data_IF_623565848486
#
_entry.id   IF_623565848486
#
_cell.length_a   1.000
_cell.length_b   1.000
_cell.length_c   1.000
_cell.angle_alpha   90.00
_cell.angle_beta   90.00
_cell.angle_gamma   90.00
#
_symmetry.space_group_name_H-M   'P 1'
#
loop_
_entity.id
_entity.type
_entity.pdbx_description
1 polymer ?
#
# COMPACT_ATOMS: atom_id res chain seq x y z
N UNK A 1 -10.56 -64.22 -40.88
CA UNK A 1 -11.34 -62.59 -41.09
C UNK A 1 -11.64 -61.78 -40.35
N UNK A 2 -11.02 -61.06 -39.27
CA UNK A 2 -11.26 -59.78 -38.53
C UNK A 2 -10.32 -58.74 -38.48
N UNK A 3 -10.25 -57.55 -39.45
CA UNK A 3 -9.60 -56.50 -39.17
C UNK A 3 -9.55 -55.94 -37.95
N UNK A 4 -7.97 -55.34 -37.75
CA UNK A 4 -8.36 -54.27 -36.28
C UNK A 4 -7.59 -52.75 -37.19
N UNK A 5 -8.34 -52.13 -37.53
CA UNK A 5 -7.90 -50.92 -37.50
C UNK A 5 -7.59 -50.35 -36.97
N UNK A 6 -5.97 -49.76 -36.77
CA UNK A 6 -5.28 -49.20 -35.80
C UNK A 6 -5.43 -47.78 -36.62
N UNK A 7 -6.19 -46.53 -35.82
CA UNK A 7 -6.38 -45.21 -35.51
C UNK A 7 -4.89 -44.53 -35.40
N UNK A 8 -3.73 -44.27 -35.91
CA UNK A 8 -2.74 -42.77 -35.82
C UNK A 8 -3.47 -41.75 -35.60
N UNK A 9 -3.07 -41.45 -34.32
CA UNK A 9 -3.84 -39.64 -33.90
C UNK A 9 -2.42 -38.96 -33.68
N UNK A 10 -2.05 -37.68 -34.32
CA UNK A 10 -1.14 -36.95 -35.06
C UNK A 10 -0.72 -36.65 -33.37
N UNK A 11 0.39 -36.03 -32.54
CA UNK A 11 0.37 -35.21 -31.97
C UNK A 11 0.88 -34.17 -32.13
N UNK A 12 -0.28 -33.10 -32.03
CA UNK A 12 0.27 -31.56 -31.83
C UNK A 12 1.15 -31.74 -30.99
N UNK A 13 2.25 -31.00 -31.07
CA UNK A 13 3.11 -30.36 -30.35
C UNK A 13 2.87 -28.60 -29.72
N UNK A 14 2.12 -28.56 -29.10
CA UNK A 14 1.95 -27.09 -28.71
C UNK A 14 3.38 -26.52 -28.12
N UNK A 15 3.76 -25.59 -29.35
CA UNK A 15 5.05 -24.82 -28.78
C UNK A 15 4.08 -23.57 -27.81
N UNK A 16 4.29 -23.45 -26.55
CA UNK A 16 3.71 -22.49 -25.32
C UNK A 16 4.78 -21.65 -25.78
N UNK A 17 4.87 -20.23 -26.35
CA UNK A 17 5.59 -19.37 -26.48
C UNK A 17 5.44 -18.69 -25.33
N UNK A 18 6.24 -18.64 -24.60
CA UNK A 18 6.18 -18.19 -23.50
C UNK A 18 6.53 -16.65 -23.51
N UNK A 19 6.07 -15.63 -23.38
CA UNK A 19 6.01 -14.24 -23.44
C UNK A 19 6.41 -14.15 -22.10
N UNK A 20 8.12 -13.62 -22.36
CA UNK A 20 8.86 -13.09 -20.80
C UNK A 20 8.08 -11.63 -20.56
N UNK A 21 7.34 -12.44 -19.67
CA UNK A 21 6.86 -11.32 -18.90
C UNK A 21 8.02 -10.68 -17.98
N UNK A 22 7.96 -9.24 -17.68
CA UNK A 22 9.62 -8.89 -16.95
C UNK A 22 8.78 -9.39 -15.56
N UNK A 23 9.45 -10.08 -14.64
CA UNK A 23 9.39 -9.88 -13.50
C UNK A 23 9.73 -8.90 -13.24
N UNK A 24 8.75 -8.27 -12.05
CA UNK A 24 8.61 -6.90 -11.32
C UNK A 24 9.70 -7.52 -10.52
N UNK A 25 10.27 -6.07 -9.73
CA UNK A 25 11.40 -5.85 -8.74
C UNK A 25 10.54 -6.70 -7.52
N UNK A 26 11.35 -7.25 -7.02
CA UNK A 26 10.88 -7.97 -5.60
C UNK A 26 11.78 -6.82 -4.64
N UNK A 27 10.94 -6.31 -4.03
CA UNK A 27 11.88 -4.95 -3.05
C UNK A 27 11.32 -5.44 -1.81
N UNK A 28 11.84 -5.57 -0.44
CA UNK A 28 11.42 -6.47 1.03
C UNK A 28 10.59 -7.51 0.23
N UNK A 29 10.40 -8.74 -0.24
CA UNK A 29 9.47 -9.72 -0.81
C UNK A 29 8.27 -9.09 -0.92
N UNK A 30 8.24 -8.01 -1.68
CA UNK A 30 6.93 -7.20 -2.05
C UNK A 30 7.07 -6.93 -3.71
N UNK A 31 6.75 -7.78 -4.46
CA UNK A 31 7.19 -7.73 -6.33
C UNK A 31 6.15 -6.64 -6.42
N UNK A 32 6.43 -5.46 -7.27
CA UNK A 32 6.07 -4.72 -7.80
C UNK A 32 6.92 -4.00 -8.82
N UNK A 33 6.00 -3.43 -10.58
CA UNK A 33 6.57 -3.14 -11.29
C UNK A 33 6.77 -1.49 -10.93
N UNK A 34 6.25 -1.14 -9.78
CA UNK A 34 6.63 0.41 -9.64
C UNK A 34 7.66 0.57 -8.39
N UNK A 35 8.64 1.83 -8.36
CA UNK A 35 9.33 2.09 -7.35
C UNK A 35 8.15 1.71 -5.82
N UNK A 36 7.59 2.13 -5.89
CA UNK A 36 6.76 1.66 -4.33
C UNK A 36 5.32 0.72 -4.91
N UNK A 37 5.31 -0.47 -4.24
CA UNK A 37 3.81 -1.25 -4.46
C UNK A 37 2.86 -0.35 -4.14
N UNK A 38 1.90 -0.04 -5.52
CA UNK A 38 0.61 0.35 -5.29
C UNK A 38 -0.69 -0.14 -5.08
N UNK A 39 -1.38 0.01 -3.38
CA UNK A 39 -2.46 -0.66 -3.19
C UNK A 39 -3.62 0.44 -3.15
N UNK A 40 -4.75 -0.31 -3.27
CA UNK A 40 -5.79 0.82 -2.71
C UNK A 40 -6.84 -0.21 -1.64
N UNK A 41 -7.49 1.02 -0.78
CA UNK A 41 -8.75 0.48 0.31
C UNK A 41 -9.81 0.34 -0.42
N UNK A 42 -10.84 -0.78 0.14
CA UNK A 42 -11.67 -1.18 -0.72
C UNK A 42 -12.77 -1.55 0.52
N UNK A 43 -13.40 -1.25 0.09
CA UNK A 43 -15.25 -1.95 1.45
C UNK A 43 -15.38 -3.45 0.65
N UNK A 44 -15.30 -4.36 1.61
CA UNK A 44 -15.37 -5.70 1.01
C UNK A 44 -16.29 -6.23 1.12
N UNK A 45 -17.67 -5.08 1.75
CA UNK A 45 -18.97 -6.10 1.78
C UNK A 45 -19.86 -5.19 0.52
N UNK A 46 -19.10 -3.84 0.03
CA UNK A 46 -19.58 -2.80 -1.23
C UNK A 46 -18.73 -2.88 -2.04
N UNK A 47 -17.98 -3.70 -2.51
CA UNK A 47 -16.81 -4.08 -3.69
C UNK A 47 -17.62 -4.75 -4.40
N UNK A 48 -17.21 -4.30 -6.09
CA UNK A 48 -18.12 -5.16 -7.06
C UNK A 48 -17.20 -5.51 -8.04
N UNK A 49 -17.25 -6.54 -8.96
CA UNK A 49 -16.63 -7.22 -10.04
C UNK A 49 -16.01 -6.03 -10.60
N UNK A 50 -17.20 -5.40 -11.13
CA UNK A 50 -16.83 -4.30 -11.89
C UNK A 50 -15.97 -2.78 -11.29
N UNK A 51 -16.00 -2.81 -10.00
CA UNK A 51 -14.79 -1.89 -8.88
C UNK A 51 -13.65 -2.65 -9.61
N UNK A 52 -13.27 -3.91 -9.09
CA UNK A 52 -11.84 -4.70 -9.28
C UNK A 52 -11.37 -4.37 -10.36
N UNK A 53 -12.33 -4.53 -11.13
CA UNK A 53 -11.95 -4.89 -13.01
C UNK A 53 -11.08 -3.09 -13.21
N UNK A 54 -11.54 -2.14 -12.68
CA UNK A 54 -11.24 -0.76 -13.06
C UNK A 54 -10.52 -0.26 -12.04
N UNK A 55 -9.93 -1.06 -10.75
CA UNK A 55 -9.10 -0.62 -10.04
C UNK A 55 -7.91 -1.69 -10.51
N UNK A 56 -7.90 -2.57 -11.21
CA UNK A 56 -6.86 -3.71 -11.95
C UNK A 56 -6.31 -2.20 -13.02
N UNK A 57 -7.14 -1.97 -14.23
CA UNK A 57 -7.17 -0.93 -14.94
C UNK A 57 -6.34 0.35 -15.00
N UNK A 58 -6.27 0.58 -13.49
CA UNK A 58 -6.21 1.82 -12.79
C UNK A 58 -4.80 1.65 -12.77
N UNK A 59 -4.06 0.61 -12.28
CA UNK A 59 -2.77 0.10 -12.66
C UNK A 59 -2.44 -0.15 -11.18
N UNK A 60 -2.96 -0.12 -9.57
CA UNK A 60 -2.88 -1.14 -8.72
C UNK A 60 -2.83 -2.41 -8.77
N UNK A 61 -1.95 -2.69 -7.73
CA UNK A 61 -1.05 -3.98 -8.11
C UNK A 61 -2.31 -5.16 -6.69
N UNK A 62 -2.43 -4.57 -5.85
CA UNK A 62 -2.38 -4.68 -3.78
C UNK A 62 -3.98 -4.24 -3.80
N UNK A 63 -4.74 -4.82 -2.67
CA UNK A 63 -5.97 -3.96 -2.60
C UNK A 63 -6.11 -4.41 -0.95
N UNK A 64 -6.54 -3.57 -0.04
CA UNK A 64 -6.33 -3.89 1.32
C UNK A 64 -7.94 -3.36 1.30
N UNK A 65 -7.96 -4.29 2.38
CA UNK A 65 -9.10 -4.34 3.30
C UNK A 65 -8.77 -5.31 4.64
N UNK A 66 -10.11 -4.41 5.82
CA UNK A 66 -10.22 -5.40 6.84
C UNK A 66 -11.02 -6.53 6.88
N UNK A 67 -10.59 -7.59 7.56
CA UNK A 67 -11.24 -8.81 8.10
C UNK A 67 -11.53 -8.99 9.46
N UNK A 68 -12.72 -9.06 9.72
CA UNK A 68 -13.20 -9.13 11.51
C UNK A 68 -13.49 -10.59 11.48
N UNK A 69 -13.51 -10.92 12.72
CA UNK A 69 -14.52 -11.97 13.04
C UNK A 69 -15.92 -12.01 13.19
N UNK A 70 -17.00 -13.40 13.30
CA UNK A 70 -18.22 -13.34 12.93
C UNK A 70 -18.86 -13.10 13.70
N UNK A 71 -18.40 -12.56 14.84
CA UNK A 71 -19.00 -12.38 16.24
C UNK A 71 -19.38 -10.59 15.94
N UNK A 72 -18.51 -9.84 15.65
CA UNK A 72 -18.00 -8.47 15.37
C UNK A 72 -19.73 -8.27 14.07
N UNK A 73 -19.86 -9.40 13.35
CA UNK A 73 -20.54 -8.95 11.58
C UNK A 73 -21.81 -8.04 12.43
N UNK A 74 -22.00 -6.93 11.94
CA UNK A 74 -23.30 -6.14 12.19
C UNK A 74 -24.53 -6.75 11.90
N UNK A 75 -25.70 -7.12 12.29
CA UNK A 75 -27.17 -7.95 11.39
C UNK A 75 -27.10 -7.41 10.45
N UNK A 76 -27.07 -8.50 9.62
CA UNK A 76 -27.14 -8.63 7.83
C UNK A 76 -26.00 -8.13 7.12
N UNK A 77 -24.72 -8.20 7.53
CA UNK A 77 -23.86 -7.49 6.18
C UNK A 77 -22.43 -8.02 6.63
N UNK A 78 -22.50 -9.44 6.00
CA UNK A 78 -21.28 -9.87 6.47
C UNK A 78 -20.33 -10.17 4.77
N UNK A 79 -19.39 -9.64 4.89
CA UNK A 79 -18.45 -10.07 3.83
C UNK A 79 -18.26 -11.34 3.48
N UNK A 80 -18.39 -11.57 1.44
CA UNK A 80 -17.78 -12.77 1.47
C UNK A 80 -16.35 -12.77 1.10
N UNK A 81 -15.78 -13.42 2.38
CA UNK A 81 -13.99 -13.03 1.97
C UNK A 81 -13.33 -14.26 0.79
N UNK A 82 -14.35 -15.12 0.99
CA UNK A 82 -13.47 -16.35 0.27
C UNK A 82 -13.43 -15.87 -1.35
N UNK A 83 -14.83 -15.52 -1.54
CA UNK A 83 -15.49 -14.98 -3.16
C UNK A 83 -14.62 -14.30 -3.17
N UNK A 84 -14.13 -12.85 -2.68
CA UNK A 84 -13.30 -12.18 -2.83
C UNK A 84 -12.23 -12.05 -3.01
N UNK A 85 -11.56 -13.35 -2.79
CA UNK A 85 -10.24 -13.60 -2.77
C UNK A 85 -10.22 -14.20 -3.88
N UNK A 86 -11.04 -15.19 -4.11
CA UNK A 86 -11.17 -15.92 -5.56
C UNK A 86 -11.74 -14.80 -6.83
N UNK A 87 -12.23 -13.33 -6.49
CA UNK A 87 -12.28 -12.46 -7.99
C UNK A 87 -10.77 -12.00 -7.66
N UNK A 88 -10.23 -11.64 -6.98
CA UNK A 88 -8.70 -10.83 -6.51
C UNK A 88 -7.38 -11.66 -7.37
N UNK A 89 -7.50 -12.91 -7.20
CA UNK A 89 -6.91 -13.89 -7.57
C UNK A 89 -6.60 -13.81 -9.42
N UNK A 90 -8.37 -14.01 -9.94
CA UNK A 90 -8.74 -13.93 -10.86
C UNK A 90 -8.03 -12.91 -11.74
N UNK A 91 -8.24 -11.88 -11.34
CA UNK A 91 -7.72 -10.59 -11.64
C UNK A 91 -6.18 -9.56 -11.61
N UNK A 92 -5.64 -10.95 -11.04
CA UNK A 92 -4.15 -11.05 -10.63
C UNK A 92 -4.08 -9.26 -9.70
N UNK A 93 -4.69 -9.05 -8.72
CA UNK A 93 -4.61 -8.05 -7.50
C UNK A 93 -4.66 -8.69 -5.91
N UNK A 94 -3.44 -8.89 -5.90
CA UNK A 94 -2.81 -8.97 -4.61
C UNK A 94 -3.45 -8.41 -3.39
N UNK A 95 -4.19 -9.36 -2.27
CA UNK A 95 -4.61 -8.61 -1.15
C UNK A 95 -3.84 -8.78 -0.40
N UNK A 96 -3.91 -7.27 0.58
CA UNK A 96 -3.60 -7.03 2.03
C UNK A 96 -4.68 -6.91 3.14
N UNK A 97 -4.24 -8.13 3.65
CA UNK A 97 -5.69 -8.28 4.68
C UNK A 97 -5.47 -7.87 5.98
N UNK A 98 -5.78 -6.84 6.80
CA UNK A 98 -6.12 -6.66 8.24
C UNK A 98 -6.55 -7.27 8.94
N UNK A 99 -6.03 -8.12 10.27
CA UNK A 99 -6.67 -8.79 11.02
C UNK A 99 -7.18 -7.82 12.40
N UNK A 100 -8.56 -8.24 12.50
CA UNK A 100 -8.55 -6.81 13.51
C UNK A 100 -9.94 -6.83 13.98
N UNK A 101 -10.55 -6.76 15.21
CA UNK A 101 -12.20 -6.59 15.24
C UNK A 101 -12.26 -5.63 16.81
N UNK A 102 -11.70 -4.47 17.34
CA UNK A 102 -12.43 -3.84 18.06
C UNK A 102 -12.78 -4.33 19.25
N UNK A 103 -13.79 -3.97 19.83
CA UNK A 103 -14.62 -4.35 21.50
C UNK A 103 -15.28 -5.57 21.03
N UNK A 104 -15.82 -6.23 19.95
CA UNK A 104 -16.16 -7.24 19.58
C UNK A 104 -15.39 -8.78 20.14
N UNK A 105 -14.15 -8.17 19.63
CA UNK A 105 -13.10 -9.35 19.86
C UNK A 105 -12.62 -9.49 21.39
N UNK A 106 -13.00 -8.11 22.03
CA UNK A 106 -12.02 -7.84 23.38
C UNK A 106 -13.56 -8.37 24.56
N UNK A 107 -14.91 -8.83 23.72
CA UNK A 107 -15.25 -9.35 24.87
C UNK A 107 -16.56 -8.52 25.58
N UNK A 108 -16.42 -7.15 25.00
CA UNK A 108 -17.16 -6.01 26.19
C UNK A 108 -18.73 -5.78 25.94
N UNK A 109 -19.40 -6.40 24.83
CA UNK A 109 -20.45 -6.14 24.88
C UNK A 109 -21.04 -7.57 26.12
N UNK A 110 -20.46 -8.39 26.77
CA UNK A 110 -20.86 -8.96 27.76
C UNK A 110 -20.31 -8.86 29.08
N UNK A 111 -21.11 -7.73 29.49
CA UNK A 111 -20.51 -7.18 30.90
C UNK A 111 -20.85 -8.60 32.05
N UNK A 112 -20.24 -8.44 32.96
CA UNK A 112 -20.64 -9.09 33.89
C UNK A 112 -18.74 -10.28 34.85
N UNK A 113 -17.75 -9.99 33.83
CA UNK A 113 -16.95 -10.57 34.13
C UNK A 113 -15.67 -9.56 34.53
N UNK A 114 -14.54 -10.19 35.64
CA UNK A 114 -13.57 -8.89 36.06
C UNK A 114 -12.07 -8.54 34.85
N UNK A 115 -11.84 -7.46 35.09
CA UNK A 115 -10.94 -6.95 33.64
C UNK A 115 -10.19 -7.70 33.20
N UNK A 116 -9.13 -8.63 34.50
CA UNK A 116 -8.21 -9.54 33.97
C UNK A 116 -8.03 -10.95 33.40
N UNK A 117 -9.66 -11.13 33.90
CA UNK A 117 -9.64 -12.77 33.05
C UNK A 117 -10.26 -12.35 31.69
N UNK A 118 -11.40 -11.23 31.61
CA UNK A 118 -11.66 -10.93 29.95
C UNK A 118 -10.45 -10.51 28.90
N UNK A 119 -9.65 -10.07 29.41
CA UNK A 119 -8.00 -9.25 29.02
C UNK A 119 -7.35 -10.92 28.09
N UNK A 120 -7.32 -12.03 29.31
CA UNK A 120 -6.61 -13.10 29.05
C UNK A 120 -7.86 -14.06 28.16
N UNK A 121 -8.99 -14.04 28.07
CA UNK A 121 -9.98 -14.68 27.36
C UNK A 121 -10.07 -13.84 25.50
N UNK A 122 -9.93 -12.69 25.37
CA UNK A 122 -10.08 -12.02 24.33
C UNK A 122 -8.47 -11.91 23.93
N UNK A 123 -7.30 -11.89 24.53
CA UNK A 123 -6.13 -12.14 23.81
C UNK A 123 -6.05 -13.72 23.19
N UNK A 124 -6.70 -14.84 23.34
CA UNK A 124 -6.72 -15.86 22.85
C UNK A 124 -7.82 -16.09 21.98
N UNK A 125 -8.46 -15.24 22.23
CA UNK A 125 -9.80 -15.18 21.07
C UNK A 125 -9.39 -15.02 19.43
N UNK A 126 -8.78 -13.00 20.50
CA UNK A 126 -8.29 -12.55 18.21
C UNK A 126 -7.07 -14.02 17.79
N UNK A 127 -6.19 -14.34 18.81
CA UNK A 127 -5.09 -15.19 18.43
C UNK A 127 -5.47 -16.46 17.49
N UNK A 128 -6.26 -16.87 17.83
CA UNK A 128 -7.27 -18.15 17.38
C UNK A 128 -7.84 -17.94 15.70
N UNK A 129 -8.79 -16.34 16.09
CA UNK A 129 -9.30 -16.00 14.84
C UNK A 129 -8.52 -16.02 13.72
N UNK A 130 -7.15 -15.14 14.29
CA UNK A 130 -5.91 -15.20 13.15
C UNK A 130 -6.11 -16.05 12.72
N UNK A 131 -4.86 -16.68 13.49
CA UNK A 131 -4.52 -17.62 12.70
C UNK A 131 -5.54 -19.04 12.24
N UNK A 132 -6.71 -19.08 12.92
CA UNK A 132 -7.87 -19.63 11.86
C UNK A 132 -7.96 -19.36 10.58
N UNK A 133 -8.35 -17.61 10.24
CA UNK A 133 -8.59 -17.29 9.09
C UNK A 133 -7.22 -17.46 8.20
N UNK A 134 -5.86 -17.30 8.80
CA UNK A 134 -5.02 -17.34 8.14
C UNK A 134 -4.32 -19.02 7.44
N UNK A 135 -5.20 -19.79 8.56
CA UNK A 135 -5.00 -21.23 7.81
C UNK A 135 -6.15 -21.45 6.75
N UNK A 136 -7.14 -21.14 6.81
CA UNK A 136 -8.19 -21.03 5.75
C UNK A 136 -7.94 -20.60 4.60
N UNK A 137 -6.78 -19.73 4.67
CA UNK A 137 -6.69 -18.71 3.47
C UNK A 137 -4.61 -18.77 3.43
N UNK A 138 -4.30 -19.85 2.71
CA UNK A 138 -2.83 -20.11 2.48
C UNK A 138 -2.64 -19.88 1.49
N UNK A 139 -3.08 -18.77 1.05
CA UNK A 139 -2.22 -17.59 -0.72
C UNK A 139 -0.58 -17.25 -0.19
N UNK A 140 0.59 -17.39 -1.07
CA UNK A 140 1.33 -16.56 -0.65
C UNK A 140 1.83 -15.50 -0.90
N UNK A 141 0.35 -14.76 -1.69
CA UNK A 141 0.61 -13.47 -2.49
C UNK A 141 -0.43 -12.29 -1.09
N UNK A 142 -0.84 -13.02 -0.56
CA UNK A 142 -1.39 -12.62 0.73
C UNK A 142 -0.52 -11.40 1.98
N UNK A 143 -0.27 -10.36 1.85
CA UNK A 143 0.09 -9.71 2.95
C UNK A 143 -0.74 -9.62 4.04
N UNK A 144 -0.05 -10.10 5.53
CA UNK A 144 -1.01 -9.97 6.62
C UNK A 144 -0.49 -8.71 7.34
N UNK A 145 -1.63 -8.34 7.70
CA UNK A 145 -1.68 -7.33 9.01
C UNK A 145 -2.40 -7.96 10.27
N UNK A 146 -1.64 -7.67 11.29
CA UNK A 146 -1.74 -7.68 12.35
C UNK A 146 -2.43 -6.45 13.36
N UNK A 147 -3.72 -6.19 13.69
CA UNK A 147 -4.47 -5.17 14.37
C UNK A 147 -4.28 -3.84 13.39
N UNK A 148 -5.15 -3.19 13.75
CA UNK A 148 -5.38 -1.89 13.31
C UNK A 148 -5.36 -0.88 14.22
N UNK A 149 -4.28 0.55 13.93
CA UNK A 149 -4.01 1.57 15.05
C UNK A 149 -4.35 1.42 16.88
N UNK A 150 -3.31 0.51 17.76
CA UNK A 150 -3.54 0.20 18.72
C UNK A 150 -3.85 1.41 19.57
N UNK A 151 -3.05 2.49 18.92
CA UNK A 151 -3.30 4.02 19.82
C UNK A 151 -4.95 3.85 20.17
N UNK A 152 -5.66 4.46 19.02
CA UNK A 152 -6.99 4.79 18.87
C UNK A 152 -8.11 4.07 19.47
N UNK A 153 -8.55 4.48 20.82
CA UNK A 153 -9.12 3.76 21.71
C UNK A 153 -10.52 3.11 21.15
N UNK A 154 -11.15 3.63 20.02
CA UNK A 154 -12.20 2.88 19.58
C UNK A 154 -11.57 1.31 18.94
N UNK A 155 -10.33 1.43 18.35
CA UNK A 155 -9.97 -0.52 18.59
C UNK A 155 -9.41 -0.85 19.42
N UNK A 156 -8.78 -0.46 20.19
CA UNK A 156 -7.72 -0.93 21.61
C UNK A 156 -8.21 -0.25 22.64
N UNK A 157 -8.75 -0.60 23.88
CA UNK A 157 -8.70 0.89 24.96
C UNK A 157 -7.15 0.66 25.38
N UNK A 158 -6.62 1.61 25.90
CA UNK A 158 -4.98 1.68 26.30
C UNK A 158 -5.08 0.11 27.22
N UNK A 159 -5.71 -0.06 28.27
CA UNK A 159 -5.45 -1.23 29.41
C UNK A 159 -5.06 -2.61 29.02
N UNK A 160 -6.35 -2.36 27.70
CA UNK A 160 -6.08 -3.91 27.21
C UNK A 160 -4.57 -4.96 26.39
N UNK A 161 -3.79 -3.59 25.81
CA UNK A 161 -2.44 -3.55 25.43
C UNK A 161 -1.56 -4.52 26.04
N UNK A 162 -1.38 -4.70 27.39
CA UNK A 162 -0.40 -5.68 27.49
C UNK A 162 -1.14 -6.82 28.01
N UNK A 163 -2.30 -7.07 28.71
CA UNK A 163 -3.08 -8.42 29.18
C UNK A 163 -3.67 -8.81 28.11
N UNK A 164 -3.80 -7.99 26.55
CA UNK A 164 -4.49 -8.48 25.81
C UNK A 164 -3.92 -8.83 24.21
N UNK A 165 -3.78 -7.53 23.53
CA UNK A 165 -3.06 -7.77 22.51
C UNK A 165 -1.46 -8.27 22.62
N UNK A 166 -0.69 -7.67 22.99
CA UNK A 166 0.78 -8.18 23.36
C UNK A 166 0.65 -9.76 23.42
N UNK A 167 0.12 -10.67 24.23
CA UNK A 167 0.21 -11.78 24.19
C UNK A 167 -1.04 -12.74 23.24
N UNK A 168 -1.64 -12.04 22.35
CA UNK A 168 -2.18 -12.49 21.19
C UNK A 168 -1.43 -12.04 20.11
N UNK A 169 -0.77 -11.81 20.34
CA UNK A 169 0.61 -11.17 19.12
C UNK A 169 1.93 -12.04 19.46
N UNK A 170 2.01 -12.24 20.42
CA UNK A 170 3.35 -13.31 21.01
C UNK A 170 2.45 -14.65 21.04
N UNK A 171 1.43 -15.26 21.05
CA UNK A 171 0.95 -16.35 20.34
C UNK A 171 0.67 -16.72 18.83
N UNK A 172 0.47 -15.95 18.39
CA UNK A 172 0.03 -15.95 16.87
C UNK A 172 1.55 -15.90 16.40
N UNK A 173 2.80 -15.15 16.56
CA UNK A 173 3.50 -15.52 15.92
C UNK A 173 4.48 -16.18 16.30
N UNK A 174 4.27 -17.10 17.63
CA UNK A 174 4.88 -18.30 18.28
C UNK A 174 4.40 -19.92 17.02
N UNK A 175 2.91 -19.39 16.71
CA UNK A 175 3.18 -20.19 16.31
C UNK A 175 3.18 -20.36 14.44
N UNK A 176 3.28 -18.81 13.85
CA UNK A 176 3.72 -19.24 12.65
C UNK A 176 5.47 -19.18 12.31
N UNK A 177 6.08 -18.91 13.33
CA UNK A 177 7.20 -19.20 13.71
C UNK A 177 7.49 -21.07 13.83
N UNK A 178 6.46 -22.20 14.31
CA UNK A 178 6.87 -23.44 14.53
C UNK A 178 6.30 -24.01 13.10
N UNK A 179 5.81 -23.27 12.40
CA UNK A 179 4.82 -23.78 11.14
C UNK A 179 6.40 -23.82 9.71
N UNK A 180 7.75 -24.54 10.07
CA UNK A 180 8.96 -24.01 9.05
C UNK A 180 8.64 -25.04 7.97
N UNK A 181 7.67 -25.35 7.14
CA UNK A 181 7.82 -26.48 6.29
C UNK A 181 7.83 -25.89 4.77
N UNK A 182 7.09 -25.04 4.54
CA UNK A 182 6.51 -24.54 2.88
C UNK A 182 6.07 -23.21 2.71
N UNK A 183 5.95 -22.23 3.05
CA UNK A 183 5.64 -20.97 2.92
C UNK A 183 5.77 -20.05 4.09
N UNK A 184 6.52 -19.01 4.14
CA UNK A 184 6.79 -17.75 5.53
C UNK A 184 5.36 -16.70 4.60
N UNK A 185 4.45 -16.71 5.40
CA UNK A 185 3.29 -15.37 5.82
C UNK A 185 4.37 -13.75 5.52
N UNK A 186 3.76 -13.10 4.96
CA UNK A 186 4.76 -12.17 5.37
C UNK A 186 3.23 -11.40 6.00
N UNK A 187 3.94 -10.89 7.05
CA UNK A 187 2.97 -10.20 7.95
C UNK A 187 3.76 -9.19 8.13
N UNK A 188 3.07 -7.91 8.70
CA UNK A 188 3.34 -6.61 9.18
C UNK A 188 2.16 -6.51 10.39
N UNK A 189 2.30 -5.31 10.99
CA UNK A 189 1.43 -4.67 12.09
C UNK A 189 2.40 -3.19 12.34
N UNK A 190 1.60 -2.41 12.87
CA UNK A 190 0.01 -2.92 13.09
C UNK A 190 -0.87 -1.63 12.63
N UNK A 191 -0.70 -0.98 12.05
CA UNK A 191 -1.44 0.07 11.05
C UNK A 191 -1.03 1.59 12.36
N UNK A 192 0.17 1.60 12.63
CA UNK A 192 0.11 2.79 14.20
C UNK A 192 -0.60 4.17 13.08
N UNK A 193 -1.33 4.73 13.85
CA UNK A 193 -1.43 5.50 13.43
C UNK A 193 -0.82 7.19 13.69
N UNK A 194 -0.04 6.50 15.24
CA UNK A 194 1.34 7.92 15.11
C UNK A 194 2.25 7.36 14.94
N UNK A 195 3.39 7.90 14.29
CA UNK A 195 4.67 7.36 13.79
C UNK A 195 5.41 7.65 14.62
N UNK A 196 6.06 6.15 14.76
CA UNK A 196 7.48 5.50 15.90
C UNK A 196 7.97 6.93 16.38
N UNK A 197 8.26 6.75 17.78
CA UNK A 197 9.31 8.16 18.03
C UNK A 197 10.94 7.45 18.53
N UNK A 198 11.70 7.44 18.19
CA UNK A 198 13.28 6.71 19.04
C UNK A 198 13.04 7.09 20.72
N UNK A 199 12.88 8.39 20.32
CA UNK A 199 13.50 8.92 21.77
C UNK A 199 12.92 9.33 22.92
N UNK A 200 11.26 8.31 22.56
CA UNK A 200 10.49 7.78 24.01
C UNK A 200 10.34 6.86 24.25
N UNK A 201 10.24 6.31 25.58
CA UNK A 201 9.78 4.62 26.20
C UNK A 201 8.25 4.89 25.08
N UNK A 202 8.19 3.79 24.32
CA UNK A 202 6.80 3.45 23.72
C UNK A 202 6.06 2.45 24.46
N UNK A 203 4.80 2.65 25.03
CA UNK A 203 4.02 1.69 25.44
C UNK A 203 3.92 0.68 24.36
N UNK A 204 4.36 0.98 23.19
CA UNK A 204 3.95 -0.46 22.68
C UNK A 204 5.80 -1.41 22.09
N UNK A 205 6.26 -0.65 22.72
CA UNK A 205 7.80 -1.54 22.76
C UNK A 205 7.64 -3.07 23.19
N UNK A 206 7.13 -3.33 23.83
CA UNK A 206 6.77 -4.86 24.14
C UNK A 206 6.23 -5.41 23.13
N UNK A 207 5.41 -4.95 22.57
CA UNK A 207 4.59 -5.48 21.44
C UNK A 207 5.46 -5.61 19.76
N UNK A 208 6.26 -4.74 19.92
CA UNK A 208 7.43 -4.32 19.05
C UNK A 208 8.36 -5.36 19.07
N UNK A 209 8.74 -6.05 20.70
CA UNK A 209 9.82 -6.70 20.59
C UNK A 209 9.62 -8.18 20.43
N UNK A 210 8.03 -8.51 20.63
CA UNK A 210 7.42 -9.92 20.47
C UNK A 210 7.32 -10.64 19.37
N UNK A 211 7.29 -9.42 18.39
CA UNK A 211 6.55 -9.84 17.03
C UNK A 211 7.52 -9.65 15.95
N UNK A 212 8.59 -8.15 15.77
CA UNK A 212 9.60 -8.21 15.30
C UNK A 212 10.89 -9.03 15.24
N UNK A 213 10.69 -9.62 16.94
CA UNK A 213 11.99 -10.62 16.62
C UNK A 213 11.17 -12.40 16.24
N UNK A 214 10.15 -12.72 16.17
CA UNK A 214 9.82 -13.78 16.26
C UNK A 214 8.95 -13.74 14.40
N UNK A 215 7.51 -13.20 14.13
CA UNK A 215 7.27 -13.60 12.87
C UNK A 215 6.98 -12.16 11.88
N UNK A 216 7.13 -10.83 12.26
CA UNK A 216 6.43 -9.84 11.58
C UNK A 216 7.86 -9.54 10.35
N UNK A 217 7.62 -9.35 9.71
CA UNK A 217 8.60 -9.64 8.29
C UNK A 217 8.87 -7.81 8.49
N UNK A 218 8.11 -6.83 8.62
CA UNK A 218 8.02 -5.13 9.50
C UNK A 218 7.08 -4.55 9.72
N UNK A 219 7.07 -3.77 9.48
CA UNK A 219 6.03 -2.78 10.52
C UNK A 219 5.09 -1.89 9.31
N UNK A 220 3.76 -1.87 9.84
CA UNK A 220 2.71 -1.05 8.76
C UNK A 220 2.44 0.90 9.92
N UNK A 221 2.20 1.38 8.85
CA UNK A 221 1.60 2.71 9.67
C UNK A 221 0.65 3.56 9.11
N UNK A 222 -0.22 4.55 9.32
CA UNK A 222 -1.14 4.98 9.12
C UNK A 222 -0.44 6.90 8.78
N UNK A 223 -0.04 7.44 8.12
CA UNK A 223 0.63 8.44 7.91
C UNK A 223 -0.04 9.69 7.54
N UNK A 224 -1.44 9.68 8.09
CA UNK A 224 -2.38 10.51 7.90
C UNK A 224 -1.35 12.20 8.43
N UNK A 225 -1.53 13.24 7.55
CA UNK A 225 -0.83 14.57 7.95
C UNK A 225 -0.98 15.29 6.60
N UNK A 226 -0.84 16.86 6.78
CA UNK A 226 -1.22 17.88 5.68
C UNK A 226 -0.22 17.97 4.76
N UNK A 227 0.95 18.30 5.35
CA UNK A 227 2.07 17.74 4.18
C UNK A 227 2.51 16.49 3.71
N UNK A 228 2.48 15.78 2.43
CA UNK A 228 3.12 14.76 2.11
C UNK A 228 4.21 14.41 2.58
N UNK A 229 5.51 14.97 2.45
CA UNK A 229 7.00 15.08 2.36
C UNK A 229 7.23 15.42 4.04
N UNK A 230 7.02 15.37 5.01
CA UNK A 230 7.18 15.80 6.14
C UNK A 230 7.51 14.01 6.72
N UNK A 231 6.94 13.35 5.77
CA UNK A 231 7.04 11.87 6.16
C UNK A 231 8.34 11.38 6.49
N UNK A 232 9.19 12.40 5.33
CA UNK A 232 10.66 12.50 4.98
C UNK A 232 11.50 12.51 6.17
N UNK A 233 11.42 13.32 7.58
CA UNK A 233 11.52 13.48 8.81
C UNK A 233 11.45 12.62 9.35
N UNK A 234 9.98 11.92 9.29
CA UNK A 234 10.04 11.08 10.18
C UNK A 234 10.22 9.45 10.18
N UNK A 235 10.62 9.42 8.89
CA UNK A 235 10.86 7.47 8.72
C UNK A 235 12.50 7.50 8.70
N UNK A 236 13.20 8.86 9.35
CA UNK A 236 14.32 8.57 10.02
C UNK A 236 14.61 8.53 11.15
N UNK A 237 13.70 8.29 11.92
CA UNK A 237 12.94 8.22 12.92
C UNK A 237 12.50 6.70 13.66
N UNK A 238 12.35 6.54 12.47
CA UNK A 238 10.94 4.90 12.04
C UNK A 238 12.37 3.81 12.31
N UNK A 239 13.71 4.65 11.17
CA UNK A 239 14.35 3.47 10.79
C UNK A 239 15.12 3.36 12.69
N UNK A 240 15.00 4.06 12.96
CA UNK A 240 16.07 4.32 14.27
C UNK A 240 15.26 3.20 15.30
N UNK A 241 13.74 3.44 15.46
CA UNK A 241 13.11 3.04 16.14
C UNK A 241 13.22 1.04 16.13
N UNK A 242 13.51 1.00 14.78
CA UNK A 242 13.50 -0.34 14.35
C UNK A 242 14.91 -0.82 14.57
N UNK A 243 15.94 -0.41 14.63
CA UNK A 243 17.25 -0.75 14.97
C UNK A 243 17.58 -0.83 16.34
N UNK A 244 16.49 -0.98 16.96
CA UNK A 244 16.55 -1.48 18.92
C UNK A 244 16.30 -2.72 18.55
N UNK A 245 15.47 -3.48 17.56
CA UNK A 245 14.67 -5.00 17.22
C UNK A 245 15.60 -5.61 15.92
N UNK A 246 16.76 -5.12 15.69
CA UNK A 246 18.12 -5.21 14.81
C UNK A 246 16.96 -5.48 13.38
N UNK A 247 16.13 -4.99 13.38
CA UNK A 247 15.35 -4.53 12.14
C UNK A 247 15.29 -3.08 11.03
N UNK A 248 16.51 -2.25 11.65
CA UNK A 248 16.17 -1.18 10.98
C UNK A 248 15.99 -1.29 9.34
N UNK A 249 16.64 -2.07 8.65
CA UNK A 249 15.98 -2.53 6.98
C UNK A 249 15.27 -3.29 6.76
N UNK A 250 14.38 -3.94 7.79
CA UNK A 250 12.62 -4.53 7.58
C UNK A 250 12.08 -3.48 6.94
N UNK A 251 11.33 -3.94 6.04
CA UNK A 251 10.36 -3.45 5.24
C UNK A 251 9.34 -1.94 5.75
N UNK A 252 9.01 -1.72 5.71
CA UNK A 252 7.84 -0.40 6.43
C UNK A 252 6.88 -0.46 5.15
N UNK A 253 5.25 -0.22 5.32
CA UNK A 253 4.16 -0.26 4.43
C UNK A 253 3.77 0.89 5.03
N UNK A 254 3.05 1.70 4.23
CA UNK A 254 1.88 2.34 4.74
C UNK A 254 0.38 1.83 4.32
N UNK A 255 0.22 1.21 4.81
CA UNK A 255 -1.25 0.34 5.41
C UNK A 255 -2.65 1.38 4.76
N UNK A 256 -2.21 2.59 5.18
CA UNK A 256 -3.42 3.32 4.67
C UNK A 256 -2.81 4.64 4.95
N UNK A 257 -3.13 5.74 4.16
CA UNK A 257 -3.32 6.61 4.53
C UNK A 257 -3.56 7.82 2.10
N UNK A 258 -4.52 9.01 2.73
CA UNK A 258 -5.00 9.57 1.73
C UNK A 258 -5.23 10.93 2.04
N UNK A 259 -5.68 11.54 1.04
CA UNK A 259 -6.87 12.58 1.42
C UNK A 259 -8.27 12.55 0.87
N UNK A 260 -9.12 13.38 1.42
CA UNK A 260 -10.55 13.34 1.67
C UNK A 260 -10.75 14.82 0.73
N UNK A 261 -11.21 15.05 -0.37
CA UNK A 261 -12.10 16.02 -0.84
C UNK A 261 -13.04 16.39 -0.55
N UNK A 262 -12.93 17.10 0.87
CA UNK A 262 -14.35 17.73 1.44
C UNK A 262 -14.13 19.12 1.59
N UNK A 263 -15.19 20.29 1.50
CA UNK A 263 -15.95 21.21 1.47
C UNK A 263 -15.76 22.14 2.99
N UNK A 264 -15.31 22.79 3.39
CA UNK A 264 -14.49 23.89 2.38
C UNK A 264 -12.69 23.31 2.57
N UNK A 265 -11.95 22.46 3.73
CA UNK A 265 -10.88 22.46 3.47
C UNK A 265 -10.41 21.99 2.17
N UNK A 266 -10.73 21.58 0.87
CA UNK A 266 -10.11 20.28 0.46
C UNK A 266 -10.83 19.96 -0.91
N UNK A 267 -10.92 21.06 -1.85
CA UNK A 267 -11.64 20.49 -3.25
C UNK A 267 -11.15 19.50 -3.93
N UNK A 268 -11.59 18.89 -5.36
CA UNK A 268 -10.77 17.55 -5.71
C UNK A 268 -9.39 18.02 -6.02
N UNK A 269 -9.23 18.53 -6.53
CA UNK A 269 -7.45 19.10 -7.00
C UNK A 269 -7.41 19.42 -6.47
N UNK A 270 -6.93 19.68 -4.65
CA UNK A 270 -6.10 19.41 -4.23
C UNK A 270 -6.05 18.04 -3.39
N UNK A 271 -7.40 17.49 -3.19
CA UNK A 271 -7.06 16.17 -3.36
C UNK A 271 -6.37 15.41 -4.32
N UNK A 272 -6.68 15.46 -5.59
CA UNK A 272 -5.38 14.79 -6.67
C UNK A 272 -3.91 15.41 -6.15
N UNK A 273 -4.12 16.84 -6.09
CA UNK A 273 -2.17 17.21 -6.18
C UNK A 273 -1.80 16.45 -4.75
N UNK A 274 -2.38 16.30 -3.37
CA UNK A 274 -1.97 15.72 -2.37
C UNK A 274 -1.60 14.26 -2.55
N UNK A 275 -2.82 13.60 -3.07
CA UNK A 275 -2.75 12.02 -3.27
C UNK A 275 -1.13 11.53 -4.50
N UNK A 276 -1.15 12.94 -5.38
CA UNK A 276 0.10 12.28 -6.23
C UNK A 276 1.45 12.73 -5.31
N UNK A 277 1.57 13.86 -4.79
CA UNK A 277 2.70 14.09 -3.39
C UNK A 277 2.80 13.13 -2.99
N UNK A 278 1.77 12.47 -1.83
CA UNK A 278 1.70 11.35 -1.18
C UNK A 278 2.27 10.08 -1.87
N UNK A 279 1.74 9.80 -2.98
CA UNK A 279 2.82 8.69 -3.50
C UNK A 279 4.07 8.65 -4.03
N UNK A 280 4.43 9.65 -4.19
CA UNK A 280 5.83 10.53 -4.43
C UNK A 280 6.91 10.64 -2.93
N UNK A 281 6.35 11.24 -2.41
CA UNK A 281 6.84 10.89 -1.09
C UNK A 281 7.23 9.42 -0.26
N UNK A 282 6.30 8.58 -0.51
CA UNK A 282 5.84 7.18 -0.44
C UNK A 282 7.31 6.77 -1.14
N UNK A 283 7.57 6.94 -2.21
CA UNK A 283 8.65 6.63 -3.35
C UNK A 283 9.97 7.14 -2.95
N UNK A 284 10.08 8.43 -2.12
CA UNK A 284 11.12 8.92 -1.31
C UNK A 284 11.69 8.12 -0.89
N UNK A 285 10.93 7.87 0.34
CA UNK A 285 11.43 7.42 1.99
C UNK A 285 11.65 5.82 1.47
N UNK A 286 11.65 5.14 0.10
CA UNK A 286 11.71 4.11 0.01
C UNK A 286 10.40 3.26 0.82
N UNK A 287 9.14 3.99 1.04
CA UNK A 287 8.22 2.34 1.62
C UNK A 287 8.25 1.26 0.44
N UNK A 288 7.76 0.35 1.25
CA UNK A 288 7.51 -0.68 0.39
C UNK A 288 6.41 -1.04 -0.31
N UNK A 289 4.92 -0.60 0.00
CA UNK A 289 3.89 -0.18 -0.22
C UNK A 289 3.46 0.78 0.48
N UNK A 290 2.58 1.49 -0.36
CA UNK A 290 1.56 2.51 0.13
C UNK A 290 0.18 2.42 -0.35
N UNK A 291 -0.60 2.24 0.78
CA UNK A 291 -2.03 1.56 0.53
C UNK A 291 -3.00 2.95 0.47
N UNK A 292 -4.00 3.61 -0.39
CA UNK A 292 -4.29 4.66 -0.62
C UNK A 292 -5.85 4.56 -0.09
N UNK A 293 -6.35 5.34 0.59
CA UNK A 293 -7.67 5.21 1.25
C UNK A 293 -7.97 6.23 0.48
N UNK A 294 -8.96 6.29 -0.51
CA UNK A 294 -9.89 4.88 -0.47
C UNK A 294 -10.23 4.97 -1.99
N UNK A 295 -10.77 3.63 -2.49
CA UNK A 295 -11.45 3.59 -4.00
C UNK A 295 -12.82 4.37 -4.36
N UNK A 296 -13.52 4.31 -3.52
CA UNK A 296 -14.83 5.00 -3.76
C UNK A 296 -15.55 5.54 -2.28
N UNK A 297 -15.90 6.76 -2.59
CA UNK A 297 -16.67 7.62 -1.87
C UNK A 297 -17.62 7.15 -0.89
N UNK A 298 -18.05 7.22 0.17
CA UNK A 298 -18.49 6.23 0.80
C UNK A 298 -20.07 6.69 1.17
N UNK A 299 -20.19 8.06 0.70
CA UNK A 299 -21.31 9.10 1.33
C UNK A 299 -21.76 10.20 0.34
N UNK A 300 -22.57 11.44 0.26
CA UNK A 300 -22.36 12.34 -0.53
C UNK A 300 -22.27 13.44 0.06
N UNK A 301 -22.26 13.75 1.31
CA UNK A 301 -21.77 14.78 2.15
C UNK A 301 -21.08 15.16 1.55
N UNK A 302 -20.41 16.61 1.24
CA UNK A 302 -19.53 17.20 0.49
C UNK A 302 -18.59 17.83 1.83
N UNK A 303 -19.50 17.87 3.06
CA UNK A 303 -18.64 18.43 4.32
C UNK A 303 -18.22 17.07 5.35
N UNK A 304 -18.26 15.70 5.20
CA UNK A 304 -17.78 15.14 5.91
C UNK A 304 -16.97 14.17 5.25
N UNK A 305 -16.01 14.30 6.52
CA UNK A 305 -14.21 14.22 6.09
C UNK A 305 -14.15 12.11 5.12
N UNK A 306 -14.94 11.21 6.29
CA UNK A 306 -15.43 10.58 5.72
C UNK A 306 -15.21 9.62 4.82
N UNK A 307 -16.65 10.72 3.84
CA UNK A 307 -17.42 10.33 2.91
C UNK A 307 -17.10 10.80 1.45
N UNK A 308 -15.51 11.66 1.64
CA UNK A 308 -15.12 12.17 0.61
C UNK A 308 -13.74 11.53 0.38
N UNK A 309 -13.56 10.42 0.77
CA UNK A 309 -11.72 10.42 0.69
C UNK A 309 -11.63 9.14 -0.87
N UNK A 310 -12.88 8.64 -1.46
CA UNK A 310 -12.78 7.85 -2.85
C UNK A 310 -11.75 8.42 -3.63
N UNK A 311 -10.96 8.01 -4.53
CA UNK A 311 -11.03 8.07 -5.73
C UNK A 311 -11.56 7.95 -7.29
N UNK A 312 -12.92 7.74 -7.07
CA UNK A 312 -14.35 7.79 -7.70
C UNK A 312 -15.20 8.39 -6.33
N UNK A 313 -16.50 8.94 -7.03
CA UNK A 313 -17.71 9.40 -6.70
C UNK A 313 -17.85 8.02 -5.91
N UNK A 314 -19.57 8.25 -5.43
CA UNK A 314 -20.76 7.10 -4.72
C UNK A 314 -20.73 6.29 -6.42
N UNK A 315 -21.15 6.74 -7.72
CA UNK A 315 -21.65 6.55 -8.60
C UNK A 315 -20.31 5.63 -8.95
N UNK A 316 -19.09 5.69 -8.55
CA UNK A 316 -17.87 4.94 -9.10
C UNK A 316 -17.55 5.86 -10.51
N UNK A 317 -18.23 7.40 -10.56
CA UNK A 317 -17.44 8.41 -11.66
C UNK A 317 -15.92 8.49 -11.28
N UNK A 318 -14.62 8.45 -12.35
CA UNK A 318 -13.47 8.71 -12.03
C UNK A 318 -13.37 10.41 -11.11
N UNK A 319 -12.58 10.41 -9.85
CA UNK A 319 -12.34 12.18 -9.43
C UNK A 319 -10.75 12.30 -9.99
N UNK A 320 -10.29 13.60 -10.48
CA UNK A 320 -9.33 14.11 -10.54
C UNK A 320 -8.30 13.20 -10.12
N UNK A 321 -8.08 12.90 -8.44
CA UNK A 321 -6.96 12.35 -8.00
C UNK A 321 -6.62 10.67 -8.73
N UNK A 322 -7.63 9.92 -9.10
CA UNK A 322 -7.91 8.73 -10.34
C UNK A 322 -6.84 9.14 -11.85
N UNK A 323 -6.92 10.33 -12.22
CA UNK A 323 -6.85 10.47 -13.15
C UNK A 323 -4.94 10.93 -13.41
N UNK A 324 -4.82 11.56 -12.10
CA UNK A 324 -3.53 12.43 -11.94
C UNK A 324 -2.73 10.82 -11.69
N UNK A 325 -3.05 10.03 -10.45
CA UNK A 325 -2.66 8.97 -9.98
C UNK A 325 -1.83 7.86 -11.72
N UNK A 326 -3.54 7.36 -12.63
CA UNK A 326 -2.93 6.48 -13.31
C UNK A 326 -2.06 6.96 -14.49
N UNK A 327 -2.03 8.50 -14.54
CA UNK A 327 -1.08 8.95 -15.13
C UNK A 327 0.59 8.95 -15.17
N UNK A 328 0.60 9.19 -13.40
CA UNK A 328 2.15 8.79 -12.96
C UNK A 328 1.99 7.31 -12.47
N UNK A 329 1.39 6.27 -12.54
CA UNK A 329 1.63 5.23 -13.08
C UNK A 329 2.08 5.02 -14.02
N UNK A 330 1.40 5.20 -14.87
CA UNK A 330 1.81 4.97 -16.37
C UNK A 330 3.65 5.41 -16.88
N UNK A 331 4.18 6.71 -16.57
CA UNK A 331 5.06 7.20 -16.34
C UNK A 331 5.93 6.21 -15.53
N UNK A 332 5.57 5.63 -14.34
CA UNK A 332 6.48 5.41 -12.86
C UNK A 332 6.50 3.56 -13.47
N UNK A 333 5.68 2.93 -14.24
CA UNK A 333 5.71 1.54 -13.95
C UNK A 333 7.10 1.80 -14.79
N UNK A 334 7.55 0.02 -14.19
CA UNK A 334 9.10 -0.89 -14.83
C UNK A 334 10.39 0.21 -14.39
N UNK A 335 9.91 1.03 -13.30
CA UNK A 335 11.61 2.06 -12.86
C UNK A 335 11.29 1.51 -11.16
N UNK A 336 12.32 1.97 -11.16
CA UNK A 336 13.05 1.85 -9.45
C UNK A 336 13.93 3.07 -9.15
N UNK A 337 13.36 3.49 -7.16
CA UNK A 337 14.58 4.18 -6.75
C UNK A 337 15.95 4.58 -7.35
N UNK A 338 16.66 5.48 -7.78
CA UNK A 338 17.98 5.28 -8.30
C UNK A 338 18.53 6.38 -7.06
N UNK A 339 17.77 7.34 -7.04
CA UNK A 339 18.06 8.95 -5.88
C UNK A 339 16.89 9.49 -5.39
N UNK A 340 17.03 10.13 -4.45
CA UNK A 340 16.27 10.89 -3.92
C UNK A 340 16.66 12.23 -3.20
N UNK A 341 16.13 13.25 -3.64
CA UNK A 341 17.22 14.45 -2.74
C UNK A 341 16.08 15.50 -2.66
N UNK A 342 16.28 16.00 -1.44
CA UNK A 342 15.66 17.10 -0.74
C UNK A 342 16.18 18.39 -0.56
N UNK A 343 15.68 19.78 -0.90
CA UNK A 343 16.40 20.64 -0.73
C UNK A 343 15.50 22.01 -0.24
N UNK A 344 15.34 22.65 1.27
CA UNK A 344 14.69 22.98 2.04
C UNK A 344 13.13 22.79 1.64
N UNK A 345 12.16 22.89 0.65
CA UNK A 345 10.80 23.00 0.37
C UNK A 345 10.98 22.02 -0.70
N UNK A 346 12.06 21.91 -1.90
CA UNK A 346 12.04 21.14 -3.28
C UNK A 346 12.86 19.48 -3.26
N UNK A 347 12.09 18.83 -4.05
CA UNK A 347 12.19 17.60 -4.14
C UNK A 347 11.79 16.92 -5.56
N UNK A 348 13.39 15.80 -5.78
CA UNK A 348 13.89 15.36 -6.72
C UNK A 348 14.51 13.94 -6.33
N UNK A 349 13.10 12.94 -7.31
CA UNK A 349 13.87 11.09 -7.51
C UNK A 349 14.12 11.18 -9.02
N UNK A 350 15.12 10.76 -8.82
CA UNK A 350 16.00 9.29 -10.03
C UNK A 350 15.35 7.88 -10.11
N UNK A 351 14.29 7.79 -10.99
CA UNK A 351 14.51 6.94 -11.52
C UNK A 351 14.83 6.04 -12.27
N UNK A 352 15.13 5.13 -12.45
CA UNK A 352 15.73 4.32 -13.53
C UNK A 352 14.97 2.99 -13.66
N UNK A 353 15.05 2.56 -14.99
CA UNK A 353 14.58 0.93 -15.75
C UNK A 353 15.10 0.14 -14.89
N UNK A 354 13.98 -1.04 -13.97
CA UNK A 354 14.19 -2.05 -13.40
C UNK A 354 14.90 -3.05 -14.35
N UNK A 355 15.51 -4.12 -14.08
CA UNK A 355 16.24 -4.96 -15.09
C UNK A 355 15.55 -5.43 -15.47
N UNK A 356 14.36 -6.11 -16.01
CA UNK A 356 13.63 -6.25 -16.94
C UNK A 356 12.77 -5.69 -17.65
N UNK A 357 12.65 -4.34 -17.11
CA UNK A 357 12.35 -3.36 -18.51
C UNK A 357 12.93 -3.78 -20.26
N UNK A 358 12.18 -3.89 -20.87
CA UNK A 358 12.66 -3.59 -22.00
C UNK A 358 13.27 -2.44 -22.79
N UNK A 359 12.34 -1.49 -22.34
CA UNK A 359 12.89 0.03 -23.15
C UNK A 359 13.28 0.40 -21.67
N UNK A 360 14.97 1.05 -22.00
CA UNK A 360 15.77 1.88 -21.17
C UNK A 360 15.47 3.35 -21.31
N UNK A 361 14.76 3.62 -19.87
CA UNK A 361 14.69 5.13 -19.68
C UNK A 361 15.23 5.33 -18.38
N UNK A 362 15.18 6.60 -17.87
CA UNK A 362 15.34 7.44 -16.68
C UNK A 362 14.56 8.37 -16.46
N UNK A 363 13.37 8.61 -15.80
CA UNK A 363 12.50 9.42 -14.94
C UNK A 363 13.26 10.33 -13.92
N UNK A 364 13.24 11.51 -14.62
CA UNK A 364 13.15 12.44 -13.46
C UNK A 364 12.06 13.22 -12.89
N UNK A 365 11.85 13.29 -11.74
CA UNK A 365 10.44 13.77 -10.96
C UNK A 365 10.89 14.90 -9.96
N UNK A 366 10.12 16.28 -10.19
CA UNK A 366 10.35 17.40 -9.74
C UNK A 366 9.23 18.08 -8.51
N UNK A 367 9.14 18.41 -7.70
CA UNK A 367 7.91 19.14 -6.75
C UNK A 367 8.57 19.76 -5.88
N UNK A 368 7.82 20.53 -5.80
CA UNK A 368 8.02 21.90 -4.30
C UNK A 368 7.03 21.67 -3.35
N UNK A 369 7.13 21.68 -2.03
CA UNK A 369 6.30 21.81 -0.80
C UNK A 369 5.50 23.44 -0.84
N UNK A 370 6.32 24.39 -0.86
CA UNK A 370 6.00 25.76 -1.34
C UNK A 370 4.95 25.89 -2.49
N UNK A 371 4.32 26.74 -1.52
CA UNK A 371 3.26 27.16 -2.51
C UNK A 371 3.72 28.52 -3.66
N UNK A 372 4.89 28.94 -3.35
CA UNK A 372 5.63 29.61 -4.49
C UNK A 372 6.15 29.02 -5.52
N UNK A 373 7.24 29.42 -6.69
CA UNK A 373 7.98 28.90 -7.54
C UNK A 373 8.85 28.23 -7.04
N UNK A 374 9.37 26.87 -6.88
CA UNK A 374 10.50 26.12 -6.42
C UNK A 374 11.63 26.70 -7.17
N UNK A 375 12.60 25.91 -7.27
CA UNK A 375 13.39 25.45 -7.53
C UNK A 375 13.94 24.84 -8.88
N UNK A 376 14.69 25.61 -10.04
CA UNK A 376 15.00 25.15 -11.60
C UNK A 376 16.18 23.56 -11.59
N UNK A 377 15.83 22.82 -12.21
CA UNK A 377 16.30 21.36 -12.75
C UNK A 377 16.90 21.77 -13.99
N UNK A 378 17.83 21.51 -13.70
CA UNK A 378 18.77 20.88 -15.36
C UNK A 378 19.02 19.59 -16.01
N UNK A 379 18.22 18.64 -16.47
CA UNK A 379 18.63 17.56 -16.53
C UNK A 379 19.66 16.95 -18.18
N UNK A 380 20.58 16.83 -17.96
CA UNK A 380 21.34 16.50 -19.76
C UNK A 380 20.45 15.62 -20.32
N UNK A 381 20.80 15.40 -21.56
CA UNK A 381 19.78 14.28 -22.10
C UNK A 381 20.85 13.10 -22.63
N UNK A 382 22.30 13.93 -22.41
CA UNK A 382 23.17 12.23 -22.35
C UNK A 382 23.39 11.18 -23.45
N UNK A 383 22.94 11.57 -25.02
CA UNK A 383 22.29 10.66 -25.58
C UNK A 383 21.17 10.01 -25.83
N UNK A 384 20.52 10.30 -25.04
CA UNK A 384 18.26 10.18 -25.20
C UNK A 384 18.17 9.96 -26.67
N UNK A 385 18.12 9.12 -27.02
CA UNK A 385 16.55 9.23 -28.51
C UNK A 385 15.60 9.78 -29.02
N UNK A 386 15.05 10.12 -27.14
CA UNK A 386 13.38 10.63 -27.01
C UNK A 386 13.58 11.00 -25.39
N UNK A 387 13.10 11.95 -25.71
CA UNK A 387 12.68 13.20 -24.41
C UNK A 387 11.10 13.25 -24.49
N UNK A 388 10.73 13.51 -23.04
CA UNK A 388 8.68 13.91 -22.67
C UNK A 388 8.82 14.53 -21.37
N UNK A 389 8.63 15.37 -21.66
CA UNK A 389 7.95 15.97 -20.18
C UNK A 389 6.52 15.72 -20.29
N UNK A 390 6.29 14.97 -18.91
CA UNK A 390 4.70 14.73 -18.42
C UNK A 390 4.44 15.82 -17.14
N UNK A 391 3.07 16.54 -17.25
CA UNK A 391 2.77 17.08 -16.34
C UNK A 391 1.23 16.35 -16.03
N UNK A 392 1.90 16.16 -14.31
CA UNK A 392 0.10 15.00 -13.81
C UNK A 392 -0.70 16.11 -13.84
N UNK A 393 -1.02 17.69 -13.48
CA UNK A 393 -1.90 17.89 -12.88
C UNK A 393 -1.88 19.61 -13.38
N UNK A 394 -2.95 20.21 -13.46
CA UNK A 394 -3.81 19.84 -12.96
C UNK A 394 -4.88 19.35 -14.14
N UNK A 395 -4.34 19.14 -15.46
CA UNK A 395 -4.71 18.29 -16.61
C UNK A 395 -3.04 17.51 -16.99
N UNK A 396 -3.64 16.22 -17.47
CA UNK A 396 -2.31 15.24 -17.38
C UNK A 396 -1.90 15.44 -18.69
N UNK A 397 -1.27 15.76 -19.11
CA UNK A 397 0.01 16.32 -20.28
C UNK A 397 0.85 15.73 -20.57
N UNK A 398 1.25 14.82 -22.13
CA UNK A 398 2.68 14.32 -22.49
C UNK A 398 3.18 15.33 -23.40
N UNK A 399 4.44 15.97 -22.94
CA UNK A 399 5.17 16.74 -24.65
C UNK A 399 6.73 16.68 -25.09
N UNK A 400 6.60 16.38 -26.10
CA UNK A 400 8.14 16.10 -26.28
C UNK A 400 9.31 17.71 -25.73
N UNK A 401 10.36 17.02 -25.32
CA UNK A 401 11.14 18.08 -24.91
C UNK A 401 11.46 19.18 -25.99
N UNK A 402 11.81 20.56 -25.90
CA UNK A 402 11.72 21.38 -26.84
C UNK A 402 13.58 20.89 -27.66
N UNK A 403 13.40 21.31 -28.87
CA UNK A 403 14.37 20.77 -30.05
C UNK A 403 15.78 21.04 -29.77
N UNK A 404 16.09 22.13 -28.86
CA UNK A 404 17.12 22.80 -29.52
C UNK A 404 18.56 22.28 -28.58
N UNK A 405 18.18 21.99 -27.24
CA UNK A 405 19.01 22.16 -25.96
C UNK A 405 19.92 20.22 -25.81
N UNK A 406 21.39 20.99 -25.46
CA UNK A 406 21.62 19.31 -24.54
C UNK A 406 21.10 19.19 -23.63
N UNK A 407 20.18 19.71 -22.84
CA UNK A 407 19.61 19.68 -21.38
C UNK A 407 17.99 19.98 -21.23
N UNK A 408 17.70 19.99 -20.39
CA UNK A 408 15.74 20.34 -20.69
C UNK A 408 15.89 20.66 -19.08
N UNK A 409 15.29 22.03 -18.71
CA UNK A 409 15.03 22.63 -17.73
C UNK A 409 13.39 22.14 -17.19
N UNK A 410 13.71 21.94 -15.76
CA UNK A 410 12.13 22.20 -15.58
C UNK A 410 12.07 22.93 -13.61
N UNK A 411 10.49 23.56 -13.60
CA UNK A 411 10.90 24.89 -12.39
C UNK A 411 10.09 23.45 -11.58
N UNK A 412 10.49 23.24 -10.89
CA UNK A 412 9.41 22.53 -9.08
C UNK A 412 8.40 23.81 -9.21
N UNK A 413 6.99 23.26 -8.74
CA UNK A 413 6.09 23.74 -8.26
C UNK A 413 5.55 22.73 -7.85
N UNK A 414 4.42 23.14 -6.69
CA UNK A 414 3.65 22.04 -6.23
C UNK A 414 2.97 21.04 -7.36
N UNK A 415 2.61 21.13 -7.96
CA UNK A 415 2.40 20.00 -9.08
C UNK A 415 3.34 19.58 -9.72
N UNK A 416 3.79 18.20 -9.14
CA UNK A 416 4.94 17.29 -9.44
C UNK A 416 4.99 17.39 -11.30
N UNK A 417 6.13 17.56 -11.89
CA UNK A 417 6.71 17.51 -13.04
C UNK A 417 7.58 16.37 -13.33
N UNK A 418 7.94 15.58 -14.23
CA UNK A 418 8.80 14.79 -14.96
C UNK A 418 9.44 14.95 -16.06
N UNK A 419 10.70 14.32 -16.18
CA UNK A 419 11.65 14.88 -17.89
C UNK A 419 11.85 12.87 -17.80
N UNK A 420 10.97 12.36 -18.79
CA UNK A 420 11.78 11.22 -18.93
C UNK A 420 12.46 10.94 -20.25
N UNK A 421 13.45 10.71 -20.60
CA UNK A 421 14.81 10.28 -20.77
C UNK A 421 15.02 8.66 -21.37
N UNK A 422 15.05 8.65 -23.14
CA UNK A 422 14.78 7.38 -23.37
C UNK A 422 15.85 6.83 -23.66
N UNK A 423 16.67 5.77 -23.49
CA UNK A 423 18.12 5.19 -24.31
C UNK A 423 17.81 4.01 -25.68
#
# INVERSE_FOLDING_TARGET
MKMRIGVSLPLLVFCTLGGSQAKALEQDGIPSIYPTAASIQIDPVKISEKDLRLIKKAGFEYVRFGVRPEIAAVAGKKADYAGLLTQLRALQLKPVLTLFGGPDVWGERKANVTSRQMASQSASDFANFALGFMDQHRDPDILWELWNEPEIPTFLKPELLRPGLVPSVQKICSALQSQSGSKTYKVFGFGFSKMPRAFSSSPYDELLDVSLKTCLSGISVHPYREKPETLISDFAEVRQVMSKYEKSSAPVIASEWGYSSFSPTRDLDGQALLVVREYLSSVFVRLSLLNIYAWKDTGGDPAAIEENYGLVDMNGQPKPALLALQHLFSRLSQTQLVSAKASASDYQLTLGSQAAAKDKRTVYVVWSSAAGSGATYQFSRNGAKACAISRFLPVQTDTACPGSGGTVELRAGQAPLAVTLYY
#
